data_IF_709178289501
#
_entry.id   IF_709178289501
#
_cell.length_a   1.000
_cell.length_b   1.000
_cell.length_c   1.000
_cell.angle_alpha   90.00
_cell.angle_beta   90.00
_cell.angle_gamma   90.00
#
_symmetry.space_group_name_H-M   'P 1'
#
loop_
_entity.id
_entity.type
_entity.pdbx_description
1 polymer ?
#
# COMPACT_ATOMS: atom_id res chain seq x y z
N UNK A 1 3.83 2.18 10.03
CA UNK A 1 5.30 2.72 10.23
C UNK A 1 5.37 3.80 11.01
N UNK A 2 4.88 4.83 11.53
CA UNK A 2 5.60 5.71 11.83
C UNK A 2 5.22 5.48 13.73
N UNK A 3 4.46 4.98 13.88
CA UNK A 3 4.10 4.76 15.24
C UNK A 3 5.13 3.37 15.55
N UNK A 4 5.60 2.38 14.66
CA UNK A 4 6.20 1.57 15.05
C UNK A 4 7.59 2.01 15.02
N UNK A 5 8.10 3.30 14.02
CA UNK A 5 9.97 3.52 14.79
C UNK A 5 9.36 4.22 15.37
N UNK A 6 8.64 4.83 15.92
CA UNK A 6 8.84 5.78 17.65
C UNK A 6 8.61 4.32 18.50
N UNK A 7 8.27 3.30 18.59
CA UNK A 7 7.95 2.19 19.71
C UNK A 7 9.26 1.12 19.53
N UNK A 8 9.70 1.24 18.67
CA UNK A 8 11.17 -0.17 18.43
C UNK A 8 12.00 0.40 17.98
N UNK A 9 12.26 1.83 17.36
CA UNK A 9 13.44 2.44 17.32
C UNK A 9 13.30 4.01 17.92
N UNK A 10 14.61 4.21 18.30
CA UNK A 10 14.54 5.84 18.40
C UNK A 10 14.57 6.98 17.46
N UNK A 11 13.38 7.77 17.52
CA UNK A 11 13.01 8.92 17.05
C UNK A 11 13.70 10.53 17.58
N UNK A 12 14.12 11.06 16.99
CA UNK A 12 14.15 12.17 17.20
C UNK A 12 13.61 13.39 16.43
N UNK A 13 12.96 14.13 17.16
CA UNK A 13 12.02 15.30 16.49
C UNK A 13 12.93 16.60 15.82
N UNK A 14 13.51 17.03 14.60
CA UNK A 14 14.34 18.08 14.56
C UNK A 14 13.34 19.25 13.77
N UNK A 15 13.18 20.57 14.75
CA UNK A 15 12.52 21.51 14.77
C UNK A 15 13.11 22.47 14.34
N UNK A 16 12.58 23.17 13.91
CA UNK A 16 12.64 24.79 12.94
C UNK A 16 12.86 25.90 14.47
N UNK A 17 13.28 27.25 13.98
CA UNK A 17 13.53 28.27 14.78
C UNK A 17 12.16 28.62 15.65
N UNK A 18 11.28 27.99 15.12
CA UNK A 18 9.61 28.59 16.35
C UNK A 18 9.38 27.40 16.89
N UNK A 19 10.19 26.25 16.65
CA UNK A 19 9.84 24.84 17.62
C UNK A 19 9.09 24.08 17.03
N UNK A 20 8.28 23.84 15.62
CA UNK A 20 7.43 23.55 15.28
C UNK A 20 8.67 21.65 14.68
N UNK A 21 7.96 20.97 14.32
CA UNK A 21 8.46 19.74 13.89
C UNK A 21 8.69 19.51 12.96
N UNK A 22 10.06 19.56 12.14
CA UNK A 22 9.75 19.68 10.65
C UNK A 22 10.95 18.72 9.87
N UNK A 23 11.40 17.65 10.71
CA UNK A 23 12.10 16.50 10.55
C UNK A 23 12.31 15.46 11.60
N UNK A 24 12.85 14.12 11.04
CA UNK A 24 12.98 12.97 12.31
C UNK A 24 14.53 12.41 11.89
N UNK A 25 14.70 12.31 13.13
CA UNK A 25 16.42 11.65 13.39
C UNK A 25 16.07 10.47 13.58
N UNK A 26 15.84 9.03 12.72
CA UNK A 26 15.70 7.76 13.09
C UNK A 26 16.83 7.22 13.75
N UNK A 27 17.29 6.00 14.74
CA UNK A 27 18.42 5.58 14.98
C UNK A 27 18.02 3.94 15.41
N UNK A 28 18.51 2.86 14.74
CA UNK A 28 17.74 1.61 14.90
C UNK A 28 16.75 1.11 13.90
N UNK A 29 16.66 0.05 13.67
CA UNK A 29 15.64 -0.74 12.47
C UNK A 29 14.41 -0.90 13.58
N UNK A 30 13.29 -1.07 12.88
CA UNK A 30 11.87 -1.11 13.54
C UNK A 30 11.13 -1.96 12.32
N UNK A 31 10.24 -2.53 12.75
CA UNK A 31 9.17 -3.28 12.09
C UNK A 31 8.30 -2.21 10.70
N UNK A 32 8.51 -2.66 9.62
CA UNK A 32 7.47 -2.08 8.54
C UNK A 32 6.33 -2.82 8.41
N UNK A 33 5.10 -2.14 8.20
CA UNK A 33 3.80 -3.39 8.00
C UNK A 33 3.82 -3.64 6.26
N UNK A 34 3.42 -4.88 6.31
CA UNK A 34 3.18 -5.66 5.20
C UNK A 34 4.53 -6.75 5.18
N UNK A 35 5.33 -7.10 6.00
CA UNK A 35 5.61 -8.59 5.94
C UNK A 35 5.55 -9.24 7.44
N UNK A 36 4.42 -9.82 7.48
CA UNK A 36 3.47 -10.63 8.41
C UNK A 36 4.06 -10.09 9.89
N UNK A 37 4.42 -9.13 10.02
CA UNK A 37 5.08 -8.79 11.16
C UNK A 37 3.99 -8.21 12.48
N UNK A 38 3.44 -8.68 13.10
CA UNK A 38 2.18 -8.77 14.36
C UNK A 38 2.54 -7.24 15.34
N UNK A 39 3.81 -7.16 15.25
CA UNK A 39 4.68 -5.82 16.32
C UNK A 39 4.10 -4.18 15.40
N UNK A 40 3.96 -4.52 13.97
CA UNK A 40 3.62 -2.75 13.29
C UNK A 40 2.15 -3.55 12.60
N UNK A 41 1.57 -4.75 12.48
CA UNK A 41 0.53 -5.03 11.59
C UNK A 41 -0.97 -5.13 12.34
N UNK A 42 0.06 -5.19 14.02
CA UNK A 42 -1.36 -4.71 14.97
C UNK A 42 -1.59 -3.15 15.17
N UNK A 43 -0.58 -2.44 14.72
CA UNK A 43 -0.64 -0.92 14.89
C UNK A 43 -1.87 -0.49 13.94
N UNK A 44 -1.19 -0.88 13.29
CA UNK A 44 -2.60 -1.20 11.68
C UNK A 44 -3.73 -1.19 11.72
N UNK A 45 -4.14 -2.25 12.51
CA UNK A 45 -5.09 -2.77 12.85
C UNK A 45 -6.04 -2.12 14.01
N UNK A 46 -5.23 -1.40 14.79
CA UNK A 46 -5.77 -0.67 16.06
C UNK A 46 -6.32 0.58 15.07
N UNK A 47 -5.25 1.37 14.80
CA UNK A 47 -5.67 2.60 13.78
C UNK A 47 -7.11 2.57 12.89
N UNK A 48 -7.29 1.61 12.81
CA UNK A 48 -8.10 0.96 11.53
C UNK A 48 -9.47 1.21 12.36
N UNK A 49 -9.48 0.20 14.03
CA UNK A 49 -10.67 0.29 14.27
C UNK A 49 -10.80 1.44 15.62
N UNK A 50 -9.77 2.16 16.08
CA UNK A 50 -10.32 3.22 16.72
C UNK A 50 -10.94 4.31 16.01
N UNK A 51 -10.55 4.47 14.61
CA UNK A 51 -11.22 5.92 13.91
C UNK A 51 -12.39 5.61 13.67
N UNK A 52 -12.80 3.86 13.33
CA UNK A 52 -14.17 3.58 12.50
C UNK A 52 -15.07 3.82 14.68
N UNK A 53 -14.82 3.77 15.93
CA UNK A 53 -15.32 3.56 16.87
C UNK A 53 -15.51 5.28 17.00
N UNK A 54 -14.43 5.89 16.60
CA UNK A 54 -14.32 7.49 17.26
C UNK A 54 -15.91 7.87 15.84
N UNK A 55 -15.90 7.65 14.67
CA UNK A 55 -16.49 7.72 13.58
C UNK A 55 -18.08 7.61 14.30
N UNK A 56 -18.23 6.30 14.68
CA UNK A 56 -19.74 5.93 15.20
C UNK A 56 -20.26 6.71 16.89
N UNK A 57 -19.14 7.71 16.90
CA UNK A 57 -19.68 8.42 18.43
C UNK A 57 -20.68 9.68 17.84
N UNK A 58 -20.35 9.98 16.30
CA UNK A 58 -21.26 11.03 15.67
C UNK A 58 -22.62 10.89 15.59
N UNK A 59 -23.47 11.88 15.46
CA UNK A 59 -24.59 11.35 14.59
C UNK A 59 -24.78 11.72 12.87
N UNK A 60 -25.31 10.93 12.33
CA UNK A 60 -25.53 11.03 10.66
C UNK A 60 -26.56 12.00 10.34
N UNK A 61 -26.35 12.42 9.26
CA UNK A 61 -27.86 12.64 8.74
C UNK A 61 -28.61 11.73 7.73
N UNK A 62 -29.50 11.53 8.25
CA UNK A 62 -30.84 10.23 8.00
C UNK A 62 -29.96 9.13 8.68
N UNK A 63 -29.80 9.06 9.61
CA UNK A 63 -29.52 8.01 10.25
C UNK A 63 -28.70 7.19 9.83
N UNK A 64 -27.74 7.43 8.76
CA UNK A 64 -27.04 6.69 7.64
C UNK A 64 -25.91 5.83 8.54
N UNK A 65 -25.84 4.63 8.39
CA UNK A 65 -24.58 3.70 8.97
C UNK A 65 -23.24 4.62 8.84
N UNK A 66 -22.74 4.59 9.93
CA UNK A 66 -20.97 4.86 9.57
C UNK A 66 -20.46 3.32 8.98
N UNK A 67 -19.47 3.99 7.67
CA UNK A 67 -18.80 2.76 7.51
C UNK A 67 -17.02 3.79 6.75
N UNK A 68 -16.35 2.66 6.80
CA UNK A 68 -15.04 2.92 6.55
C UNK A 68 -14.63 2.32 5.53
N UNK A 69 -13.52 3.03 4.82
CA UNK A 69 -12.89 2.52 3.69
C UNK A 69 -11.66 2.56 3.93
N UNK A 70 -10.23 1.59 3.63
CA UNK A 70 -9.04 1.75 3.71
C UNK A 70 -8.38 1.94 2.31
N UNK A 71 -9.00 3.21 1.26
CA UNK A 71 -9.29 3.51 0.31
C UNK A 71 -7.81 4.89 -0.07
N UNK A 72 -7.54 4.98 -1.18
CA UNK A 72 -6.99 6.48 -1.25
C UNK A 72 -7.35 6.82 -3.06
N UNK A 73 -7.56 6.07 -4.01
CA UNK A 73 -7.48 6.51 -4.98
C UNK A 73 -6.17 7.23 -5.70
N UNK A 74 -6.11 8.60 -5.74
CA UNK A 74 -5.06 9.04 -6.08
C UNK A 74 -4.35 10.43 -4.77
N UNK A 75 -5.59 10.03 -3.78
CA UNK A 75 -5.34 11.13 -2.84
C UNK A 75 -3.97 10.43 -2.01
N UNK A 76 -3.52 9.49 -2.32
CA UNK A 76 -2.14 9.47 -1.62
C UNK A 76 -0.93 9.66 -2.68
N UNK A 77 -1.05 10.38 -3.64
CA UNK A 77 -0.05 11.02 -3.98
C UNK A 77 -0.55 12.86 -3.41
N UNK A 78 -1.76 13.47 -3.77
CA UNK A 78 -1.68 14.69 -3.06
C UNK A 78 -1.44 14.92 -1.63
N UNK A 79 -2.13 14.23 -0.81
CA UNK A 79 -1.99 13.87 0.57
C UNK A 79 -0.36 14.05 0.82
N UNK A 80 0.51 13.26 -0.16
CA UNK A 80 1.86 13.04 -0.02
C UNK A 80 2.62 14.31 -0.07
N UNK A 81 1.99 15.06 -1.16
CA UNK A 81 2.62 16.39 -1.49
C UNK A 81 2.26 17.25 -0.49
N UNK A 82 1.03 17.82 0.57
CA UNK A 82 0.60 18.12 1.42
C UNK A 82 1.49 17.90 3.18
N UNK A 83 2.20 16.75 3.24
CA UNK A 83 2.61 15.99 3.99
C UNK A 83 3.81 16.39 4.07
N UNK A 84 4.33 17.13 5.52
CA UNK A 84 6.21 17.09 5.39
C UNK A 84 6.92 15.96 5.77
N UNK A 85 7.89 15.99 6.16
CA UNK A 85 8.48 14.40 6.70
C UNK A 85 7.78 13.52 7.92
N UNK A 86 7.94 12.64 7.98
CA UNK A 86 7.55 11.62 9.12
C UNK A 86 8.06 10.80 10.05
N UNK A 87 7.77 10.56 10.90
CA UNK A 87 8.66 9.25 11.78
C UNK A 87 8.73 8.10 11.04
N UNK A 88 8.55 7.57 9.91
CA UNK A 88 8.93 5.98 9.36
C UNK A 88 9.81 6.68 8.57
N UNK A 89 10.71 8.03 8.07
CA UNK A 89 11.34 7.71 7.28
C UNK A 89 11.09 8.65 5.74
N UNK A 90 9.72 8.62 6.00
CA UNK A 90 8.93 9.14 4.34
C UNK A 90 9.38 10.67 4.37
N UNK A 91 9.72 10.97 3.25
CA UNK A 91 10.18 12.60 3.05
C UNK A 91 9.19 13.45 2.68
N UNK A 92 9.28 14.62 2.85
CA UNK A 92 7.73 15.75 2.65
C UNK A 92 7.99 15.63 1.12
N UNK A 93 6.34 15.27 0.37
CA UNK A 93 6.52 15.48 -0.93
C UNK A 93 5.77 14.25 -1.23
N UNK A 94 6.87 13.43 -0.62
CA UNK A 94 6.67 11.80 -1.13
C UNK A 94 5.29 11.28 -1.47
N UNK A 95 4.53 10.68 -2.03
CA UNK A 95 3.33 9.56 -1.97
C UNK A 95 3.11 8.70 -0.83
N UNK A 96 2.18 8.30 -0.39
CA UNK A 96 1.59 7.41 0.42
C UNK A 96 1.42 6.18 -0.21
N UNK A 97 1.30 5.32 0.39
CA UNK A 97 1.02 4.13 -0.09
C UNK A 97 -0.41 4.50 -0.66
N UNK A 98 -1.15 3.50 -1.85
CA UNK A 98 -2.02 3.20 -2.49
C UNK A 98 -3.55 2.58 -1.49
N UNK A 99 -4.47 3.02 -1.18
CA UNK A 99 -5.07 2.16 -0.34
C UNK A 99 -4.59 1.32 1.03
N UNK A 100 -4.68 0.32 1.15
CA UNK A 100 -4.36 -0.43 2.20
C UNK A 100 -2.39 -0.95 1.99
N UNK A 101 -2.50 -0.54 0.82
CA UNK A 101 -0.72 -1.16 0.79
C UNK A 101 0.51 -1.01 1.87
N UNK A 102 1.28 -2.03 2.04
CA UNK A 102 2.66 -1.31 2.55
C UNK A 102 2.99 -0.12 1.30
N UNK A 103 4.30 0.64 2.26
CA UNK A 103 4.41 1.61 1.53
C UNK A 103 5.71 1.75 0.74
N UNK A 104 5.84 1.96 -0.38
CA UNK A 104 7.16 1.28 -1.49
C UNK A 104 8.10 1.02 -1.23
N UNK A 105 8.41 -0.24 -1.22
CA UNK A 105 9.39 -0.86 -1.23
C UNK A 105 9.68 -1.38 -0.21
N UNK A 106 8.99 -1.34 1.08
CA UNK A 106 8.70 -1.77 2.53
C UNK A 106 8.40 -2.81 2.84
N UNK A 107 7.66 -3.91 1.97
CA UNK A 107 6.99 -5.14 2.02
C UNK A 107 8.08 -5.61 0.96
N UNK A 108 9.06 -6.54 2.10
CA UNK A 108 10.51 -7.24 1.24
C UNK A 108 10.76 -9.10 1.26
N UNK A 109 9.19 -9.08 2.19
CA UNK A 109 8.99 -10.91 2.63
C UNK A 109 8.08 -11.31 1.82
N UNK A 110 8.00 -10.48 0.52
CA UNK A 110 6.81 -11.51 -0.97
C UNK A 110 6.02 -10.83 -0.85
N UNK A 111 5.27 -11.70 -2.24
CA UNK A 111 3.54 -11.83 -2.43
C UNK A 111 2.31 -11.74 -1.30
N UNK A 112 2.79 -13.26 -0.28
CA UNK A 112 1.95 -13.21 0.56
C UNK A 112 2.29 -12.88 1.83
N UNK A 113 3.23 -12.43 2.12
CA UNK A 113 3.41 -12.11 3.60
C UNK A 113 2.69 -10.68 3.46
N UNK A 114 3.09 -9.70 2.20
CA UNK A 114 2.46 -8.60 2.31
C UNK A 114 0.83 -8.28 2.25
N UNK A 115 0.27 -9.44 1.57
CA UNK A 115 -0.98 -9.99 1.39
C UNK A 115 -1.66 -10.00 2.88
N UNK A 116 -0.54 -11.17 3.32
CA UNK A 116 -1.29 -11.34 5.09
C UNK A 116 -1.53 -10.70 6.09
N UNK A 117 -0.35 -9.40 5.91
CA UNK A 117 -0.17 -8.16 7.03
C UNK A 117 -1.74 -7.28 6.55
N UNK A 118 -2.19 -7.68 5.22
CA UNK A 118 -3.28 -6.42 5.34
C UNK A 118 -4.65 -7.46 5.41
N UNK A 119 -4.44 -8.44 5.41
CA UNK A 119 -5.72 -9.29 5.43
C UNK A 119 -6.33 -9.32 6.88
N UNK A 120 -5.14 -8.98 7.98
CA UNK A 120 -5.04 -8.59 9.13
C UNK A 120 -6.22 -7.34 9.45
N UNK A 121 -6.17 -6.17 8.94
CA UNK A 121 -7.46 -5.23 8.48
C UNK A 121 -8.83 -6.03 9.10
N UNK A 122 -9.30 -5.59 9.99
CA UNK A 122 -10.68 -6.21 10.26
C UNK A 122 -11.72 -5.32 9.61
N UNK A 123 -12.10 -6.40 8.71
CA UNK A 123 -13.20 -5.26 7.65
C UNK A 123 -14.66 -5.17 8.29
N UNK A 124 -15.61 -5.88 9.38
CA UNK A 124 -16.41 -5.21 10.21
C UNK A 124 -15.79 -3.81 10.65
N UNK A 125 -14.40 -3.15 10.73
CA UNK A 125 -14.20 -1.83 10.99
C UNK A 125 -13.97 -1.29 10.03
N UNK A 126 -14.15 -1.77 8.64
CA UNK A 126 -13.84 -0.96 7.38
C UNK A 126 -14.86 -2.01 5.99
N UNK A 127 -15.77 -1.44 6.45
CA UNK A 127 -17.07 -1.71 5.22
C UNK A 127 -17.21 -1.62 3.82
N UNK A 128 -16.45 0.10 3.80
CA UNK A 128 -16.96 0.27 2.83
C UNK A 128 -15.29 -0.49 2.16
N UNK A 129 -15.05 -1.12 2.30
CA UNK A 129 -13.80 -1.81 1.71
C UNK A 129 -12.10 -1.18 2.16
N UNK A 130 -11.24 -2.87 1.72
CA UNK A 130 -9.74 -2.19 2.05
C UNK A 130 -9.02 -2.73 0.65
N UNK A 131 -8.33 -1.87 0.18
CA UNK A 131 -7.71 -2.09 -1.26
C UNK A 131 -6.49 -2.57 -0.78
N UNK A 132 -6.16 -3.56 -1.47
CA UNK A 132 -4.18 -3.90 -1.34
C UNK A 132 -4.30 -3.99 -3.13
N UNK A 133 -3.21 -3.57 -3.41
CA UNK A 133 -2.81 -3.65 -5.01
C UNK A 133 -0.90 -3.92 -4.80
N UNK A 134 -1.24 -4.95 -6.13
CA UNK A 134 0.05 -5.87 -6.10
C UNK A 134 0.66 -6.07 -6.82
N UNK A 135 1.90 -6.44 -7.24
CA UNK A 135 2.84 -5.88 -8.88
C UNK A 135 4.17 -7.31 -8.45
N UNK A 136 3.34 -8.63 -9.32
CA UNK A 136 4.64 -9.68 -9.59
C UNK A 136 5.21 -9.63 -10.80
N UNK A 137 6.43 -10.06 -10.80
CA UNK A 137 6.81 -10.25 -11.97
C UNK A 137 6.47 -11.89 -12.08
N UNK A 138 6.51 -11.91 -13.82
CA UNK A 138 6.43 -13.33 -14.11
C UNK A 138 7.00 -14.42 -13.06
N UNK A 139 8.06 -14.35 -13.47
CA UNK A 139 9.07 -15.20 -12.69
C UNK A 139 8.96 -15.39 -11.24
N UNK A 140 7.95 -14.44 -10.39
CA UNK A 140 8.06 -14.74 -9.02
C UNK A 140 7.16 -15.63 -8.94
N UNK A 141 5.70 -15.45 -9.84
CA UNK A 141 4.60 -16.48 -9.76
C UNK A 141 5.11 -18.09 -10.00
N UNK A 142 6.14 -18.44 -10.92
CA UNK A 142 6.79 -19.37 -11.54
C UNK A 142 7.04 -19.37 -12.84
N UNK A 143 8.21 -20.67 -12.84
CA UNK A 143 8.64 -21.13 -14.18
C UNK A 143 7.89 -21.15 -15.35
N UNK A 144 6.96 -21.71 -15.01
CA UNK A 144 5.75 -22.48 -16.25
C UNK A 144 4.68 -21.82 -16.03
N UNK A 145 3.71 -21.60 -17.24
CA UNK A 145 2.74 -20.97 -16.95
C UNK A 145 1.46 -21.93 -15.97
N UNK A 146 1.62 -23.13 -15.98
CA UNK A 146 0.94 -24.49 -14.97
C UNK A 146 1.28 -23.51 -13.27
N UNK A 147 2.75 -23.79 -13.41
CA UNK A 147 3.30 -23.16 -11.51
C UNK A 147 2.57 -21.71 -11.30
N UNK A 148 2.52 -20.86 -12.57
CA UNK A 148 1.94 -19.44 -12.28
C UNK A 148 0.42 -19.40 -11.83
N UNK A 149 -0.16 -20.30 -12.53
CA UNK A 149 -1.52 -20.36 -12.16
C UNK A 149 -1.80 -20.72 -10.90
N UNK A 150 -0.94 -21.67 -10.25
CA UNK A 150 -1.25 -22.46 -9.37
C UNK A 150 -0.89 -21.95 -8.25
N UNK A 151 0.04 -21.00 -7.89
CA UNK A 151 0.61 -20.07 -7.57
C UNK A 151 -0.23 -19.15 -6.82
N UNK A 152 -0.59 -18.80 -8.30
CA UNK A 152 -1.17 -17.24 -8.44
C UNK A 152 -2.69 -17.65 -7.25
N UNK A 153 -3.26 -18.73 -7.74
CA UNK A 153 -4.45 -19.51 -7.08
C UNK A 153 -4.83 -19.75 -5.45
N UNK A 154 -2.92 -20.73 -5.52
CA UNK A 154 -2.65 -20.93 -3.80
C UNK A 154 -2.83 -19.55 -2.98
N UNK A 155 -2.49 -18.29 -3.38
CA UNK A 155 -2.23 -16.72 -2.91
C UNK A 155 -3.38 -16.18 -2.75
N UNK A 156 -4.15 -16.15 -3.72
CA UNK A 156 -5.37 -16.08 -3.58
C UNK A 156 -6.43 -17.00 -2.65
N UNK A 157 -6.55 -17.91 -2.63
CA UNK A 157 -6.84 -19.14 -1.53
C UNK A 157 -6.59 -18.46 0.28
N UNK A 158 -5.34 -18.25 0.11
CA UNK A 158 -4.90 -18.10 1.41
C UNK A 158 -5.32 -16.46 1.96
N UNK A 159 -5.64 -15.76 1.34
CA UNK A 159 -5.68 -14.29 1.12
C UNK A 159 -7.19 -14.81 1.78
N UNK A 160 -8.09 -15.15 0.88
CA UNK A 160 -9.57 -15.23 1.26
C UNK A 160 -9.73 -15.87 2.74
N UNK A 161 -9.08 -17.11 2.91
CA UNK A 161 -8.96 -17.93 3.82
C UNK A 161 -8.64 -17.05 5.31
N UNK A 162 -7.13 -16.24 5.34
CA UNK A 162 -7.20 -15.28 6.28
C UNK A 162 -7.96 -13.58 6.26
N UNK A 163 -9.06 -13.48 5.85
CA UNK A 163 -10.04 -12.53 5.76
C UNK A 163 -9.73 -11.55 4.62
N UNK A 164 -8.88 -11.62 3.83
CA UNK A 164 -8.50 -10.69 2.79
C UNK A 164 -10.21 -9.85 2.46
N UNK A 165 -10.34 -9.14 1.86
CA UNK A 165 -11.37 -8.43 1.31
C UNK A 165 -10.87 -8.07 -0.58
N UNK A 166 -9.55 -7.75 -0.65
CA UNK A 166 -9.50 -7.15 -2.48
C UNK A 166 -8.10 -7.09 -2.47
N UNK A 167 -7.89 -7.79 -3.46
CA UNK A 167 -6.60 -7.46 -4.06
C UNK A 167 -6.64 -7.57 -5.77
N UNK A 168 -6.12 -6.48 -6.15
CA UNK A 168 -5.74 -5.95 -7.42
C UNK A 168 -4.44 -6.77 -7.58
N UNK A 169 -4.18 -7.53 -8.77
CA UNK A 169 -2.82 -8.44 -9.00
C UNK A 169 -2.61 -7.74 -10.51
N UNK A 170 -1.57 -7.12 -10.92
CA UNK A 170 -0.71 -7.14 -11.88
C UNK A 170 0.33 -7.92 -12.07
N UNK A 171 0.61 -8.68 -13.13
CA UNK A 171 1.55 -9.55 -13.72
C UNK A 171 2.41 -9.26 -14.43
N UNK A 172 3.58 -8.10 -14.27
CA UNK A 172 4.33 -7.83 -15.45
C UNK A 172 5.76 -7.41 -14.88
N UNK A 173 6.81 -6.60 -15.69
CA UNK A 173 7.89 -6.07 -15.50
C UNK A 173 7.79 -4.76 -15.53
N UNK A 174 9.12 -4.34 -14.60
CA UNK A 174 9.33 -2.82 -14.45
C UNK A 174 9.63 -2.25 -15.82
N UNK A 175 10.20 -2.82 -16.76
CA UNK A 175 11.06 -2.60 -17.94
C UNK A 175 10.15 -2.56 -19.37
N UNK A 176 9.16 -3.81 -18.60
CA UNK A 176 7.65 -3.85 -19.79
C UNK A 176 6.98 -2.00 -19.31
N UNK A 177 6.85 -1.14 -17.96
CA UNK A 177 6.74 -0.24 -17.93
C UNK A 177 7.11 1.09 -18.57
N UNK A 178 8.63 0.64 -18.10
CA UNK A 178 9.81 1.73 -18.52
C UNK A 178 9.37 1.63 -20.48
N UNK A 179 9.81 0.80 -21.17
CA UNK A 179 9.10 1.01 -22.94
C UNK A 179 7.91 1.32 -22.34
N UNK A 180 6.68 0.61 -22.18
CA UNK A 180 5.72 1.70 -22.63
C UNK A 180 5.49 3.02 -22.34
N UNK A 181 6.74 3.77 -21.20
CA UNK A 181 6.65 4.84 -21.16
C UNK A 181 7.35 5.91 -21.97
N UNK A 182 8.08 5.17 -22.67
CA UNK A 182 9.30 6.05 -23.84
C UNK A 182 8.81 5.31 -25.40
N UNK A 183 7.84 4.18 -25.33
CA UNK A 183 7.18 3.86 -26.90
C UNK A 183 5.43 3.64 -26.61
N UNK A 184 4.87 4.43 -26.28
CA UNK A 184 3.46 4.55 -26.26
C UNK A 184 2.37 3.50 -27.04
N UNK A 185 2.89 3.86 -28.21
CA UNK A 185 2.36 3.45 -29.47
C UNK A 185 2.55 1.51 -29.89
N UNK A 186 3.32 0.86 -29.01
CA UNK A 186 3.65 -0.43 -29.13
C UNK A 186 2.82 -0.80 -27.67
N UNK A 187 2.07 -0.29 -27.30
CA UNK A 187 1.18 -0.30 -25.61
C UNK A 187 -0.25 -0.07 -25.95
N UNK A 188 -0.80 0.01 -27.02
CA UNK A 188 -1.65 0.88 -26.88
C UNK A 188 -3.06 0.47 -25.97
N UNK A 189 -3.11 -0.73 -25.95
CA UNK A 189 -4.19 -1.56 -24.81
C UNK A 189 -3.55 -1.65 -23.34
N UNK A 190 -2.12 -1.55 -22.89
CA UNK A 190 -1.81 -1.82 -21.87
C UNK A 190 -2.26 -1.14 -20.87
N UNK A 191 -3.01 -2.18 -20.05
CA UNK A 191 -4.24 -1.86 -18.72
C UNK A 191 -3.57 -2.57 -17.81
N UNK A 192 -3.42 -1.53 -16.37
CA UNK A 192 -3.12 -2.14 -15.33
C UNK A 192 -3.66 -2.01 -13.85
N UNK A 193 -3.44 -2.57 -12.80
CA UNK A 193 -3.95 -2.10 -11.96
C UNK A 193 -3.20 -0.81 -10.66
N UNK A 194 -3.86 -0.02 -10.42
CA UNK A 194 -3.36 0.79 -9.71
C UNK A 194 -4.28 0.92 -8.60
N UNK A 195 -5.85 1.04 -8.28
CA UNK A 195 -6.00 1.64 -6.63
C UNK A 195 -7.46 1.25 -6.07
N UNK A 196 -7.49 0.31 -6.97
CA UNK A 196 -9.05 -0.77 -6.91
C UNK A 196 -9.76 -0.21 -8.39
N UNK A 197 -9.03 -0.08 -9.16
CA UNK A 197 -9.45 0.27 -10.97
C UNK A 197 -8.59 0.19 -11.41
N UNK A 198 -8.85 -0.09 -12.69
CA UNK A 198 -7.51 -0.35 -14.21
C UNK A 198 -7.70 0.97 -14.35
N UNK A 199 -6.39 1.19 -15.43
CA UNK A 199 -6.51 1.93 -16.20
C UNK A 199 -5.41 1.80 -17.60
N UNK A 200 -5.33 2.71 -18.69
CA UNK A 200 -4.57 2.22 -19.43
C UNK A 200 -3.43 3.17 -19.21
N UNK A 201 -2.21 2.65 -19.28
CA UNK A 201 -0.87 3.07 -18.12
C UNK A 201 -0.28 3.89 -19.81
N UNK A 202 -0.52 4.21 -20.72
CA UNK A 202 0.07 5.01 -21.72
C UNK A 202 -0.88 6.40 -21.87
N UNK A 203 -2.20 6.41 -21.39
CA UNK A 203 -3.04 7.44 -20.34
C UNK A 203 -2.70 8.22 -19.41
N UNK A 204 -1.91 8.17 -19.03
CA UNK A 204 -1.78 8.30 -17.48
C UNK A 204 -0.57 9.82 -17.30
N UNK A 205 -0.34 10.44 -16.55
CA UNK A 205 0.80 11.58 -16.95
C UNK A 205 1.98 10.88 -16.33
N UNK A 206 2.96 11.64 -16.83
CA UNK A 206 4.31 11.00 -16.41
C UNK A 206 4.55 10.90 -15.07
N UNK A 207 4.17 11.97 -14.04
CA UNK A 207 4.15 11.96 -12.51
C UNK A 207 2.94 10.51 -12.14
N UNK A 208 2.34 10.34 -12.79
CA UNK A 208 1.20 8.69 -12.24
C UNK A 208 2.07 7.31 -12.60
N UNK A 209 2.92 7.88 -14.13
CA UNK A 209 3.34 6.67 -14.66
C UNK A 209 4.63 6.27 -13.65
N UNK A 210 5.57 7.12 -13.07
CA UNK A 210 6.70 7.61 -11.90
C UNK A 210 6.38 6.88 -10.61
N UNK A 211 4.72 7.34 -10.10
CA UNK A 211 4.92 6.69 -8.61
C UNK A 211 4.35 5.41 -9.01
N UNK A 212 3.54 4.77 -10.01
CA UNK A 212 3.26 3.22 -10.76
C UNK A 212 4.66 2.40 -10.52
N UNK A 213 5.70 3.06 -11.37
CA UNK A 213 6.68 2.56 -11.47
C UNK A 213 7.62 2.43 -10.01
N UNK A 214 7.62 3.74 -9.42
CA UNK A 214 8.33 3.73 -8.04
C UNK A 214 7.63 2.50 -7.51
N UNK A 215 6.74 1.77 -7.45
CA UNK A 215 5.83 0.95 -6.16
C UNK A 215 6.55 -0.92 -6.04
N UNK A 216 6.63 -1.51 -5.54
CA UNK A 216 6.87 -3.00 -4.91
C UNK A 216 6.15 -3.44 -6.13
N UNK A 217 7.69 -4.20 -6.89
CA UNK A 217 7.15 -5.68 -7.80
C UNK A 217 8.29 -6.86 -7.60
N UNK A 218 7.19 -7.69 -6.66
CA UNK A 218 7.35 -8.93 -5.76
C UNK A 218 8.11 -9.85 -6.95
N UNK A 219 9.24 -10.41 -6.73
CA UNK A 219 9.94 -11.24 -7.07
C UNK A 219 9.71 -12.64 -6.74
N UNK A 220 8.97 -12.55 -5.74
CA UNK A 220 7.88 -14.25 -5.41
C UNK A 220 6.89 -14.19 -4.44
N UNK A 221 5.97 -15.16 -4.84
CA UNK A 221 4.81 -15.62 -4.14
C UNK A 221 5.59 -15.35 -2.80
#
# INVERSE_FOLDING_TARGET
DSLSAIKYARVSPVRDETGLVTDYVVEGEFPTYGNDDDRVDDIARELVTEFMEMLRSHPTYRDAVHTQSVLTITSNVVYGKATGNTPDGRRAGAPFAPGANPMNGRDTHGMLAATLSVAKIPFDQAQDGISLTTTVVPAGLGRTADERVANLVGLLDAQMAAGGYHLNVNVLTRETLEDAMENPENYPQLTIRVSGYAVNFVRLTREQQLDVISRTFHAGV
#
